data_IF_563507120360
#
_entry.id   IF_563507120360
#
_cell.length_a   1.000
_cell.length_b   1.000
_cell.length_c   1.000
_cell.angle_alpha   90.00
_cell.angle_beta   90.00
_cell.angle_gamma   90.00
#
_symmetry.space_group_name_H-M   'P 1'
#
loop_
_entity.id
_entity.type
_entity.pdbx_description
1 polymer ?
#
# COMPACT_ATOMS: atom_id res chain seq x y z
N UNK A 1 21.87 -24.40 15.97
CA UNK A 1 22.33 -24.40 14.44
C UNK A 1 21.11 -23.40 13.73
N UNK A 2 22.28 -22.30 13.13
CA UNK A 2 21.67 -21.08 11.68
C UNK A 2 21.49 -21.57 10.02
N UNK A 3 20.24 -22.31 10.08
CA UNK A 3 19.83 -22.70 8.71
C UNK A 3 19.80 -21.13 8.11
N UNK A 4 20.49 -20.36 7.47
CA UNK A 4 20.64 -19.59 6.10
C UNK A 4 20.32 -20.02 4.87
N UNK A 5 19.31 -19.93 3.98
CA UNK A 5 19.53 -20.30 3.11
C UNK A 5 19.98 -18.93 1.74
N UNK A 6 20.63 -19.04 1.05
CA UNK A 6 21.42 -18.19 -0.11
C UNK A 6 20.65 -17.74 -1.08
N UNK A 7 19.90 -16.39 -1.62
CA UNK A 7 18.72 -16.08 -2.48
C UNK A 7 19.54 -15.47 -3.79
N UNK A 8 19.42 -15.58 -4.72
CA UNK A 8 20.39 -15.10 -5.85
C UNK A 8 19.04 -14.40 -6.68
N UNK A 9 19.37 -12.61 -7.11
CA UNK A 9 18.34 -12.06 -7.72
C UNK A 9 18.73 -11.13 -8.81
N UNK A 10 18.75 -11.72 -10.21
CA UNK A 10 18.81 -10.61 -11.26
C UNK A 10 17.77 -9.11 -11.16
N UNK A 11 18.39 -8.33 -11.25
CA UNK A 11 17.58 -6.94 -11.06
C UNK A 11 18.74 -6.02 -12.36
N UNK A 12 17.38 -5.21 -12.82
CA UNK A 12 18.24 -4.14 -13.52
C UNK A 12 19.32 -3.30 -12.95
N UNK A 13 20.71 -2.88 -13.57
CA UNK A 13 21.51 -2.19 -12.59
C UNK A 13 20.81 -1.05 -12.24
N UNK A 14 20.43 -0.43 -12.93
CA UNK A 14 19.30 1.24 -12.56
C UNK A 14 18.69 0.74 -11.69
N UNK A 15 17.80 -0.02 -11.81
CA UNK A 15 17.06 -0.46 -10.33
C UNK A 15 17.51 -0.82 -9.03
N UNK A 16 18.63 -1.06 -9.35
CA UNK A 16 19.66 -1.25 -8.35
C UNK A 16 19.83 -0.20 -7.76
N UNK A 17 20.34 0.81 -8.60
CA UNK A 17 21.06 2.05 -7.82
C UNK A 17 20.62 2.70 -7.24
N UNK A 18 19.12 2.70 -7.95
CA UNK A 18 17.75 3.56 -7.27
C UNK A 18 17.32 2.90 -6.18
N UNK A 19 17.44 2.22 -5.97
CA UNK A 19 16.98 1.18 -4.61
C UNK A 19 18.18 1.44 -3.54
N UNK A 20 19.13 1.56 -3.90
CA UNK A 20 20.53 1.66 -2.85
C UNK A 20 20.02 2.52 -2.07
N UNK A 21 20.08 4.40 -3.36
CA UNK A 21 20.46 5.23 -2.78
C UNK A 21 18.95 5.63 -1.49
N UNK A 22 17.50 5.44 -2.22
CA UNK A 22 16.45 5.67 -1.31
C UNK A 22 16.96 4.91 -0.01
N UNK A 23 17.45 3.54 -0.20
CA UNK A 23 16.86 2.32 1.22
C UNK A 23 18.63 3.49 2.22
N UNK A 24 19.49 3.84 1.61
CA UNK A 24 20.36 4.94 2.02
C UNK A 24 20.10 5.58 2.98
N UNK A 25 19.04 6.70 2.18
CA UNK A 25 18.38 7.75 2.94
C UNK A 25 17.49 7.31 4.31
N UNK A 26 17.57 5.85 3.91
CA UNK A 26 16.33 5.50 5.22
C UNK A 26 17.00 4.83 6.46
N UNK A 27 18.21 5.01 5.98
CA UNK A 27 19.45 3.69 7.12
C UNK A 27 19.14 2.55 6.79
N UNK A 28 19.02 1.88 5.50
CA UNK A 28 18.59 0.48 5.23
C UNK A 28 19.26 -0.18 4.50
N UNK A 29 19.76 -1.51 4.24
CA UNK A 29 20.60 -1.96 3.56
C UNK A 29 19.59 -2.75 2.50
N UNK A 30 20.03 -3.44 1.58
CA UNK A 30 19.22 -3.79 0.43
C UNK A 30 18.49 -5.02 0.82
N UNK A 31 19.60 -5.53 1.87
CA UNK A 31 19.13 -7.48 2.13
C UNK A 31 18.40 -7.44 3.81
N UNK A 32 18.22 -6.55 4.20
CA UNK A 32 17.45 -6.09 5.60
C UNK A 32 16.03 -5.64 4.61
N UNK A 33 16.01 -4.73 4.03
CA UNK A 33 14.74 -4.55 3.14
C UNK A 33 14.17 -5.71 2.67
N UNK A 34 14.62 -6.52 2.10
CA UNK A 34 14.48 -7.85 1.41
C UNK A 34 14.01 -8.77 2.18
N UNK A 35 14.78 -8.82 3.37
CA UNK A 35 14.21 -9.66 4.63
C UNK A 35 12.56 -9.27 5.53
N UNK A 36 12.64 -8.00 5.66
CA UNK A 36 11.34 -7.23 6.38
C UNK A 36 10.11 -7.43 5.35
N UNK A 37 10.40 -7.55 3.72
CA UNK A 37 9.74 -7.64 2.46
C UNK A 37 9.10 -9.14 3.04
N UNK A 38 10.12 -10.35 3.01
CA UNK A 38 9.69 -11.43 3.39
C UNK A 38 9.01 -11.56 4.13
N UNK A 39 9.23 -11.18 5.66
CA UNK A 39 8.37 -11.15 6.85
C UNK A 39 7.37 -10.77 6.63
N UNK A 40 7.06 -9.77 6.22
CA UNK A 40 5.50 -9.04 5.89
C UNK A 40 4.92 -9.67 5.12
N UNK A 41 5.20 -10.53 4.17
CA UNK A 41 4.82 -11.58 3.08
C UNK A 41 4.31 -12.82 3.63
N UNK A 42 4.67 -13.07 4.64
CA UNK A 42 4.64 -14.46 5.61
C UNK A 42 3.23 -14.40 6.66
N UNK A 43 3.77 -12.37 6.73
CA UNK A 43 3.02 -12.64 7.96
C UNK A 43 1.59 -11.91 7.94
N UNK A 44 1.53 -11.35 6.44
CA UNK A 44 -0.03 -11.18 6.57
C UNK A 44 -0.54 -11.82 5.20
N UNK A 45 0.24 -12.78 4.88
CA UNK A 45 0.08 -14.08 3.79
C UNK A 45 -0.69 -13.03 2.48
N UNK A 46 0.27 -11.99 1.76
CA UNK A 46 -0.40 -11.36 0.78
C UNK A 46 1.00 -10.45 0.31
N UNK A 47 0.78 -9.52 -0.88
CA UNK A 47 1.99 -8.43 -0.90
C UNK A 47 2.68 -8.08 0.16
N UNK A 48 3.83 -7.03 0.29
CA UNK A 48 4.06 -6.38 1.41
C UNK A 48 4.16 -4.38 0.80
N UNK A 49 3.30 -4.57 -0.44
CA UNK A 49 2.69 -3.53 -0.73
C UNK A 49 0.90 -3.56 -1.39
N UNK A 50 -0.19 -2.85 -1.44
CA UNK A 50 -1.12 -3.20 -1.73
C UNK A 50 -0.78 -3.08 -3.64
N UNK A 51 -1.24 -4.48 -3.62
CA UNK A 51 -1.28 -4.95 -5.46
C UNK A 51 -3.02 -4.63 -5.76
N UNK A 52 -3.20 -3.42 -5.79
CA UNK A 52 -3.88 -2.67 -6.54
C UNK A 52 -3.96 -2.02 -7.67
N UNK A 53 -4.57 -2.66 -8.66
CA UNK A 53 -4.71 -1.62 -10.28
C UNK A 53 -5.99 -1.49 -9.71
N UNK A 54 -6.28 -0.49 -9.56
CA UNK A 54 -7.56 0.86 -9.10
C UNK A 54 -8.91 0.00 -10.04
N UNK A 55 -9.82 -0.48 -9.40
CA UNK A 55 -10.99 -0.76 -10.58
C UNK A 55 -11.92 0.47 -11.34
N UNK A 56 -12.44 0.49 -12.14
CA UNK A 56 -13.02 1.50 -12.88
C UNK A 56 -13.71 2.43 -12.14
N UNK A 57 -14.38 1.99 -10.90
CA UNK A 57 -14.75 2.54 -10.06
C UNK A 57 -14.28 3.36 -8.93
N UNK A 58 -13.24 2.64 -8.60
CA UNK A 58 -12.09 3.34 -7.78
C UNK A 58 -11.34 4.39 -8.50
N UNK A 59 -11.51 4.77 -9.80
CA UNK A 59 -10.83 5.50 -10.49
C UNK A 59 -11.54 6.79 -10.87
N UNK A 60 -12.64 6.38 -11.20
CA UNK A 60 -13.73 7.35 -11.23
C UNK A 60 -14.25 8.04 -9.76
N UNK A 61 -14.08 7.63 -8.71
CA UNK A 61 -14.11 8.37 -7.61
C UNK A 61 -12.97 9.14 -6.98
N UNK A 62 -11.72 8.82 -7.09
CA UNK A 62 -11.04 9.28 -7.21
C UNK A 62 -10.90 10.33 -7.75
N UNK A 63 -11.33 10.61 -9.35
CA UNK A 63 -11.02 11.45 -10.40
C UNK A 63 -12.64 12.03 -9.88
N UNK A 64 -13.43 12.20 -9.29
CA UNK A 64 -14.20 12.69 -9.20
C UNK A 64 -14.18 14.55 -8.35
N UNK A 65 -14.67 15.72 -9.56
CA UNK A 65 -14.33 16.54 -8.78
C UNK A 65 -14.84 17.12 -7.24
N UNK A 66 -14.19 18.03 -6.58
CA UNK A 66 -14.16 18.39 -5.66
C UNK A 66 -16.02 18.81 -4.86
N UNK A 67 -16.40 19.34 -6.18
CA UNK A 67 -17.54 19.96 -6.08
C UNK A 67 -18.82 19.37 -6.01
N UNK A 68 -18.59 17.82 -6.14
CA UNK A 68 -19.54 16.42 -5.80
C UNK A 68 -19.56 15.73 -4.74
N UNK A 69 -18.36 16.35 -3.90
CA UNK A 69 -18.18 15.27 -2.70
C UNK A 69 -18.82 16.34 -1.70
N UNK A 70 -19.96 15.47 -0.43
CA UNK A 70 -20.21 16.10 0.12
C UNK A 70 -19.30 16.54 1.73
N UNK A 71 -19.67 17.56 1.92
CA UNK A 71 -18.90 18.54 3.19
C UNK A 71 -19.76 18.29 4.70
N UNK A 72 -19.29 17.59 5.47
CA UNK A 72 -19.92 17.65 7.02
C UNK A 72 -19.31 18.11 8.03
N UNK A 73 -19.55 18.76 8.71
CA UNK A 73 -19.19 20.01 9.73
C UNK A 73 -18.27 19.03 11.24
N UNK A 74 -19.26 17.14 11.12
CA UNK A 74 -18.46 16.55 11.92
C UNK A 74 -18.64 15.52 11.75
N UNK A 75 -18.18 13.90 12.22
CA UNK A 75 -17.78 12.94 12.06
C UNK A 75 -19.42 12.29 12.14
N UNK A 76 -20.00 12.63 12.95
CA UNK A 76 -21.41 12.21 13.92
C UNK A 76 -22.67 12.58 12.78
N UNK A 77 -22.52 13.47 11.97
CA UNK A 77 -23.10 13.96 10.72
C UNK A 77 -23.04 12.65 9.54
N UNK A 78 -21.69 12.33 9.07
CA UNK A 78 -21.18 11.71 8.01
C UNK A 78 -21.95 9.87 8.82
N UNK A 79 -21.76 9.87 9.60
CA UNK A 79 -22.65 8.27 10.50
C UNK A 79 -24.03 7.99 10.22
N UNK A 80 -24.50 9.17 10.56
CA UNK A 80 -26.37 9.73 10.79
C UNK A 80 -26.38 9.41 8.70
N UNK A 81 -25.80 9.99 8.07
CA UNK A 81 -26.20 10.02 6.36
C UNK A 81 -25.64 8.46 5.76
N UNK A 82 -24.86 7.74 6.38
CA UNK A 82 -24.48 7.00 5.63
C UNK A 82 -25.79 5.48 6.42
N UNK A 83 -25.90 5.50 7.65
CA UNK A 83 -27.31 4.37 8.07
C UNK A 83 -28.22 4.98 7.57
N UNK A 84 -28.62 5.99 7.12
CA UNK A 84 -30.20 6.40 6.31
C UNK A 84 -30.22 5.38 5.33
N UNK A 85 -29.39 5.83 4.71
CA UNK A 85 -28.62 4.89 3.16
C UNK A 85 -28.38 3.86 3.03
N UNK A 86 -28.53 2.90 4.53
CA UNK A 86 -28.19 1.55 4.81
C UNK A 86 -29.64 0.92 4.92
N UNK A 87 -30.59 1.82 5.37
CA UNK A 87 -32.44 1.64 5.68
C UNK A 87 -32.91 1.73 4.43
N UNK A 88 -32.86 2.43 3.07
CA UNK A 88 -33.68 2.42 1.85
C UNK A 88 -33.22 1.75 0.98
N UNK A 89 -33.13 0.23 1.36
CA UNK A 89 -33.03 -1.01 0.38
C UNK A 89 -33.49 -1.91 0.02
#
# INVERSE_FOLDING_TARGET
MNRTKQMQIRIEPELKTEAEAILSRLGLKPTEYIRMALSQLVLRKGLPFEARIPNSDTVAALEEPARNLRQFDSTREVFADLEARSETG
#
